data_IF_238588028484
#
_entry.id   IF_238588028484
#
_cell.length_a   1.000
_cell.length_b   1.000
_cell.length_c   1.000
_cell.angle_alpha   90.00
_cell.angle_beta   90.00
_cell.angle_gamma   90.00
#
_symmetry.space_group_name_H-M   'P 1'
#
loop_
_entity.id
_entity.type
_entity.pdbx_description
1 polymer ?
#
# COMPACT_ATOMS: atom_id res chain seq x y z
N UNK A 1 -23.70 13.23 -11.09
CA UNK A 1 -22.68 13.25 -10.31
C UNK A 1 -21.52 13.60 -10.65
N UNK A 2 -20.48 14.68 -9.72
CA UNK A 2 -19.25 14.53 -10.33
C UNK A 2 -18.45 13.68 -8.59
N UNK A 3 -17.16 12.87 -9.89
CA UNK A 3 -16.63 12.39 -8.51
C UNK A 3 -15.48 12.90 -8.44
N UNK A 4 -15.24 13.19 -6.75
CA UNK A 4 -14.18 14.73 -6.33
C UNK A 4 -13.00 13.45 -5.42
N UNK A 5 -12.02 13.63 -6.04
CA UNK A 5 -11.19 13.16 -5.09
C UNK A 5 -9.89 13.94 -4.71
N UNK A 6 -9.81 13.75 -3.27
CA UNK A 6 -9.46 14.97 -2.55
C UNK A 6 -7.97 14.93 -3.10
N UNK A 7 -7.08 15.97 -3.08
CA UNK A 7 -5.60 16.00 -3.15
C UNK A 7 -4.82 15.44 -2.27
N UNK A 8 -5.39 15.45 -1.33
CA UNK A 8 -3.85 14.67 -0.02
C UNK A 8 -4.95 13.27 0.68
N UNK A 9 -3.90 12.94 0.97
CA UNK A 9 -4.06 11.89 2.12
C UNK A 9 -4.97 12.31 3.00
N UNK A 10 -6.29 11.21 3.24
CA UNK A 10 -6.82 10.87 4.72
C UNK A 10 -5.96 11.53 5.85
N UNK A 11 -6.46 11.94 7.23
CA UNK A 11 -5.38 11.78 8.12
C UNK A 11 -5.36 10.52 8.77
N UNK A 12 -6.18 9.56 8.45
CA UNK A 12 -5.70 8.11 8.81
C UNK A 12 -4.33 7.41 8.13
N UNK A 13 -4.54 8.19 6.88
CA UNK A 13 -3.49 7.89 5.69
C UNK A 13 -2.46 8.34 5.88
N UNK A 14 -2.35 9.90 6.26
CA UNK A 14 -1.40 10.63 6.15
C UNK A 14 -0.81 9.71 7.62
N UNK A 15 -1.29 9.17 8.70
CA UNK A 15 -0.69 8.57 10.01
C UNK A 15 0.21 7.43 10.12
N UNK A 16 -0.39 6.93 9.46
CA UNK A 16 0.00 5.48 8.45
C UNK A 16 1.00 5.96 7.71
N UNK A 17 1.26 6.42 6.50
CA UNK A 17 2.37 6.92 6.09
C UNK A 17 3.56 7.55 6.56
N UNK A 18 3.09 8.45 7.65
CA UNK A 18 4.10 8.81 9.07
C UNK A 18 4.75 7.91 9.88
N UNK A 19 4.01 6.91 10.25
CA UNK A 19 4.01 5.74 10.93
C UNK A 19 4.95 4.96 10.44
N UNK A 20 5.04 5.15 9.42
CA UNK A 20 6.08 3.96 8.43
C UNK A 20 7.32 4.75 8.31
N UNK A 21 7.59 5.82 8.08
CA UNK A 21 8.59 6.54 8.27
C UNK A 21 8.71 7.43 6.69
N UNK A 22 7.64 7.52 6.04
CA UNK A 22 7.69 8.26 4.92
C UNK A 22 8.34 7.21 3.54
N UNK A 23 9.42 7.75 2.75
CA UNK A 23 10.15 7.03 2.11
C UNK A 23 10.51 6.06 2.36
N UNK A 24 10.51 4.95 1.63
CA UNK A 24 9.80 4.50 0.21
C UNK A 24 8.90 4.49 0.03
N UNK A 25 7.93 4.42 0.95
CA UNK A 25 6.43 4.66 1.22
C UNK A 25 6.22 6.28 0.46
N UNK A 26 4.92 6.15 -0.33
CA UNK A 26 4.75 7.17 -0.92
C UNK A 26 2.63 7.31 -1.33
N UNK A 27 2.58 8.70 -1.99
CA UNK A 27 0.96 8.74 -1.99
C UNK A 27 0.98 8.41 -3.66
N UNK A 28 -0.22 7.33 -3.87
CA UNK A 28 -0.09 7.47 -4.95
C UNK A 28 -1.81 7.95 -5.25
N UNK A 29 -2.00 7.54 -6.74
CA UNK A 29 -3.71 7.52 -6.94
C UNK A 29 -3.92 6.41 -7.93
N UNK A 30 -4.81 5.36 -7.23
CA UNK A 30 -4.96 4.09 -8.09
C UNK A 30 -6.69 3.88 -8.06
N UNK A 31 -7.01 4.28 -9.58
CA UNK A 31 -8.71 3.94 -9.71
C UNK A 31 -9.14 5.05 -8.91
N UNK A 32 -8.92 6.37 -9.27
CA UNK A 32 -9.61 7.43 -8.59
C UNK A 32 -9.06 7.64 -7.08
N UNK A 33 -8.96 6.44 -6.64
CA UNK A 33 -8.74 6.79 -5.19
C UNK A 33 -7.36 7.41 -4.72
N UNK A 34 -7.03 7.90 -3.23
CA UNK A 34 -5.56 8.42 -2.72
C UNK A 34 -5.14 6.76 -2.25
N UNK A 35 -4.27 6.28 -2.03
CA UNK A 35 -3.59 5.32 -1.42
C UNK A 35 -2.01 5.67 -1.02
N UNK A 36 -1.81 4.56 -0.05
CA UNK A 36 -0.16 4.92 0.26
C UNK A 36 0.38 3.59 -0.57
N UNK A 37 1.07 4.15 -1.38
CA UNK A 37 2.44 3.24 -2.58
C UNK A 37 3.94 3.18 -2.00
N UNK A 38 4.13 1.90 -2.50
CA UNK A 38 5.37 1.65 -2.83
C UNK A 38 6.11 0.45 -3.78
N UNK A 39 6.99 1.29 -4.26
CA UNK A 39 7.52 0.44 -5.43
C UNK A 39 8.39 -0.69 -5.47
N UNK A 40 8.28 -1.87 -5.68
CA UNK A 40 9.50 -2.98 -5.32
C UNK A 40 9.76 -3.29 -6.33
N UNK A 41 10.01 -3.07 -7.55
CA UNK A 41 10.58 -3.34 -8.56
C UNK A 41 9.61 -4.06 -9.64
N UNK A 42 9.74 -5.20 -9.35
CA UNK A 42 9.00 -6.23 -10.57
C UNK A 42 7.16 -6.17 -10.29
N UNK A 43 7.15 -5.97 -8.24
CA UNK A 43 6.19 -5.94 -7.81
C UNK A 43 5.97 -4.81 -7.34
N UNK A 44 4.43 -4.02 -6.51
CA UNK A 44 4.52 -3.03 -6.06
C UNK A 44 3.37 -3.17 -4.85
N UNK A 45 3.30 -2.58 -4.21
CA UNK A 45 2.62 -2.37 -2.53
C UNK A 45 1.37 -1.08 -2.47
N UNK A 46 -0.22 -1.60 -2.34
CA UNK A 46 -0.99 -0.39 -2.64
C UNK A 46 -1.42 -1.24 -1.18
N UNK A 47 -1.98 -0.30 -0.59
CA UNK A 47 -2.52 0.27 0.44
C UNK A 47 -3.92 1.27 0.75
N UNK A 48 -4.81 0.91 0.32
CA UNK A 48 -5.90 1.48 0.53
C UNK A 48 -7.00 1.78 1.23
N UNK A 49 -8.30 2.40 1.39
CA UNK A 49 -8.81 2.54 2.19
C UNK A 49 -8.56 3.54 3.78
N UNK A 50 -9.21 3.90 4.83
CA UNK A 50 -9.07 4.53 5.71
C UNK A 50 -9.11 6.33 4.75
N UNK A 51 -9.94 6.13 4.17
CA UNK A 51 -10.82 7.22 4.13
C UNK A 51 -11.67 8.29 5.33
N UNK A 52 -12.40 7.06 6.02
CA UNK A 52 -13.15 7.64 7.02
C UNK A 52 -12.70 6.81 7.98
N UNK A 53 -13.15 6.85 9.27
CA UNK A 53 -12.83 6.72 10.39
C UNK A 53 -13.04 5.25 10.64
N UNK A 54 -14.48 4.88 10.18
CA UNK A 54 -15.10 3.68 9.86
C UNK A 54 -14.46 2.67 8.96
N UNK A 55 -13.88 2.91 8.13
CA UNK A 55 -13.20 2.71 6.67
C UNK A 55 -12.12 1.76 7.33
N UNK A 56 -11.89 0.75 7.10
CA UNK A 56 -10.65 -0.28 7.35
C UNK A 56 -9.63 -0.09 5.67
N UNK A 57 -8.55 -0.81 6.20
CA UNK A 57 -7.29 -0.93 5.18
C UNK A 57 -7.50 -1.50 5.02
N UNK A 58 -6.74 -1.71 3.41
CA UNK A 58 -6.89 -3.09 2.85
C UNK A 58 -5.24 -3.11 2.04
N UNK A 59 -4.35 -4.31 1.76
CA UNK A 59 -3.13 -4.50 1.65
C UNK A 59 -3.06 -4.99 0.18
N UNK A 60 -3.15 -4.72 -1.27
CA UNK A 60 -2.50 -5.21 -2.21
C UNK A 60 -0.89 -4.97 -2.86
N UNK A 61 -1.08 -6.24 -3.33
CA UNK A 61 0.69 -6.75 -3.58
C UNK A 61 0.07 -7.39 -5.28
N UNK A 62 0.71 -6.15 -6.05
CA UNK A 62 0.76 -6.16 -7.54
C UNK A 62 2.06 -6.64 -8.18
N UNK A 63 1.95 -8.14 -8.87
CA UNK A 63 2.36 -8.11 -9.90
C UNK A 63 2.30 -7.16 -11.22
N UNK A 64 3.51 -6.37 -11.76
CA UNK A 64 3.25 -5.43 -12.68
C UNK A 64 3.00 -5.77 -14.37
N UNK A 65 4.01 -6.61 -14.46
CA UNK A 65 3.73 -7.64 -15.72
C UNK A 65 3.99 -9.16 -15.93
N UNK A 66 2.61 -9.89 -15.79
CA UNK A 66 1.26 -9.53 -16.61
C UNK A 66 0.72 -8.85 -15.38
N UNK A 67 -0.21 -7.25 -15.35
CA UNK A 67 -0.88 -6.84 -14.41
C UNK A 67 -1.86 -7.96 -13.33
N UNK A 68 -1.52 -8.28 -12.00
CA UNK A 68 -2.36 -8.85 -11.59
C UNK A 68 -2.17 -8.75 -10.04
N UNK A 69 -3.27 -9.02 -9.05
CA UNK A 69 -3.22 -8.93 -7.91
C UNK A 69 -2.20 -10.61 -7.28
N UNK A 70 -1.66 -10.43 -6.32
CA UNK A 70 -0.80 -11.45 -6.39
C UNK A 70 -0.84 -11.82 -4.40
N UNK A 71 -1.51 -11.30 -4.08
CA UNK A 71 -1.47 -11.23 -2.58
C UNK A 71 -2.57 -10.19 -2.00
N UNK A 72 -3.62 -10.50 -1.11
CA UNK A 72 -3.95 -9.13 -0.72
C UNK A 72 -4.57 -9.68 0.93
N UNK A 73 -4.70 -8.54 1.70
CA UNK A 73 -4.86 -8.53 3.09
C UNK A 73 -5.99 -7.05 3.02
N UNK A 74 -7.30 -7.73 3.23
CA UNK A 74 -8.15 -7.11 3.84
C UNK A 74 -8.69 -6.76 5.15
N UNK A 75 -9.92 -6.00 5.28
CA UNK A 75 -9.99 -5.41 6.51
C UNK A 75 -9.72 -5.44 7.89
N UNK A 76 -8.44 -4.70 7.27
CA UNK A 76 -7.21 -4.49 8.40
C UNK A 76 -8.07 -3.32 9.06
N UNK A 77 -7.59 -3.35 10.88
CA UNK A 77 -7.83 -2.54 11.30
C UNK A 77 -6.94 -1.47 11.36
N UNK A 78 -6.98 0.01 11.88
CA UNK A 78 -6.48 1.08 12.32
C UNK A 78 -5.41 0.55 13.13
N UNK A 79 -4.33 -0.08 12.84
CA UNK A 79 -3.35 -0.74 13.82
C UNK A 79 -2.17 -0.73 12.88
N UNK A 80 -1.45 0.40 13.23
CA UNK A 80 -0.11 0.55 12.71
C UNK A 80 0.87 -0.74 12.62
N UNK A 81 0.86 -0.79 13.71
CA UNK A 81 2.20 -1.78 14.26
C UNK A 81 1.84 -2.93 13.25
N UNK A 82 0.39 -3.59 13.60
CA UNK A 82 -0.05 -4.54 12.28
C UNK A 82 0.06 -4.65 11.17
N UNK A 83 0.05 -3.74 10.91
CA UNK A 83 -0.05 -3.03 9.32
C UNK A 83 1.68 -3.05 8.93
N UNK A 84 2.22 -2.24 9.80
CA UNK A 84 3.87 -2.50 9.07
C UNK A 84 4.41 -3.82 9.52
N UNK A 85 4.02 -4.77 10.17
CA UNK A 85 4.55 -6.21 10.41
C UNK A 85 3.87 -6.91 9.02
N UNK A 86 3.21 -6.32 8.45
CA UNK A 86 2.79 -7.40 7.13
C UNK A 86 3.31 -6.27 6.13
N UNK A 87 3.65 -5.56 6.21
CA UNK A 87 4.43 -4.62 5.09
C UNK A 87 5.93 -5.20 4.82
N UNK A 88 6.16 -5.25 6.40
CA UNK A 88 7.38 -5.84 6.43
C UNK A 88 7.99 -7.27 6.02
N UNK A 89 6.69 -8.13 6.07
CA UNK A 89 6.99 -9.39 5.73
C UNK A 89 6.72 -9.28 3.92
N UNK A 90 5.89 -8.26 3.29
CA UNK A 90 5.91 -8.65 2.28
C UNK A 90 6.91 -8.19 1.31
N UNK A 91 7.69 -7.00 1.69
CA UNK A 91 8.80 -6.45 1.61
C UNK A 91 9.99 -7.55 1.37
N UNK A 92 10.60 -7.91 2.68
CA UNK A 92 11.57 -9.16 2.89
C UNK A 92 10.95 -10.22 1.49
N UNK A 93 9.83 -10.61 1.32
CA UNK A 93 9.64 -11.52 0.21
C UNK A 93 9.78 -11.19 -1.08
N UNK A 94 9.10 -10.18 -1.55
CA UNK A 94 8.68 -10.03 -3.14
C UNK A 94 10.07 -9.06 -2.73
N UNK A 95 11.02 -8.77 -2.40
CA UNK A 95 12.17 -7.67 -2.97
C UNK A 95 13.22 -8.97 -3.13
N UNK A 96 13.19 -10.15 -2.49
CA UNK A 96 14.21 -10.97 -2.23
C UNK A 96 13.93 -11.27 -3.46
N UNK A 97 12.92 -11.83 -4.19
CA UNK A 97 12.65 -12.81 -5.45
C UNK A 97 13.75 -11.61 -6.17
N UNK A 98 13.38 -10.42 -6.26
CA UNK A 98 14.24 -9.53 -7.34
C UNK A 98 15.23 -9.05 -7.48
N UNK A 99 16.18 -9.96 -6.01
CA UNK A 99 17.58 -9.52 -5.35
C UNK A 99 17.86 -11.06 -6.48
N UNK A 100 17.28 -12.49 -6.20
CA UNK A 100 17.38 -13.72 -6.58
C UNK A 100 17.57 -13.52 -8.18
N UNK A 101 17.26 -12.68 -9.05
CA UNK A 101 17.22 -12.75 -10.28
C UNK A 101 18.75 -11.83 -10.55
N UNK A 102 19.44 -11.39 -10.16
CA UNK A 102 20.66 -10.88 -10.55
C UNK A 102 21.67 -11.28 -10.00
N UNK A 103 21.34 -12.66 -10.02
CA UNK A 103 22.46 -13.81 -9.37
C UNK A 103 22.36 -14.91 -10.94
#
# INVERSE_FOLDING_TARGET
MTFYTPKNLSPRQKDLLNYLGGKPYCKNIIDGENVVYRDLGVYDIEISGGHRKTQTFAIYVWCKEPLRIVERHVRLPHDHAMIKDILDDIVARYSDKEENEHE
#
